data_IF_595538156967
#
_entry.id   IF_595538156967
#
_cell.length_a   1.000
_cell.length_b   1.000
_cell.length_c   1.000
_cell.angle_alpha   90.00
_cell.angle_beta   90.00
_cell.angle_gamma   90.00
#
_symmetry.space_group_name_H-M   'P 1'
#
loop_
_entity.id
_entity.type
_entity.pdbx_description
1 polymer ?
#
# COMPACT_ATOMS: atom_id res chain seq x y z
N UNK A 1 12.37 -3.30 28.27
CA UNK A 1 13.37 -3.56 27.75
C UNK A 1 13.03 -5.03 26.84
N UNK A 2 12.49 -5.61 26.35
CA UNK A 2 12.22 -5.53 24.98
C UNK A 2 11.22 -4.68 24.35
N UNK A 3 11.53 -3.94 23.76
CA UNK A 3 10.47 -4.91 22.28
C UNK A 3 10.55 -4.59 20.75
N UNK A 4 11.95 -3.69 20.44
CA UNK A 4 11.95 -2.93 19.39
C UNK A 4 12.15 -3.63 18.22
N UNK A 5 11.92 -5.57 18.34
CA UNK A 5 11.82 -6.32 16.96
C UNK A 5 11.29 -6.85 16.16
N UNK A 6 10.04 -6.59 17.39
CA UNK A 6 7.99 -6.67 16.75
C UNK A 6 7.71 -5.67 15.59
N UNK A 7 7.88 -4.43 16.21
CA UNK A 7 7.35 -3.28 15.28
C UNK A 7 8.26 -3.04 14.05
N UNK A 8 9.14 -3.00 13.98
CA UNK A 8 10.27 -3.26 12.57
C UNK A 8 9.93 -4.38 11.64
N UNK A 9 9.89 -5.77 12.16
CA UNK A 9 9.38 -7.03 11.08
C UNK A 9 7.86 -6.32 10.86
N UNK A 10 6.95 -5.70 11.44
CA UNK A 10 5.66 -5.59 11.01
C UNK A 10 5.54 -4.90 9.89
N UNK A 11 6.36 -3.84 10.51
CA UNK A 11 6.47 -2.39 8.77
C UNK A 11 6.64 -3.54 7.65
N UNK A 12 8.63 -3.86 8.19
CA UNK A 12 8.84 -4.82 6.42
C UNK A 12 7.78 -6.06 6.11
N UNK A 13 7.16 -6.56 6.63
CA UNK A 13 6.25 -7.49 6.29
C UNK A 13 5.20 -7.29 5.74
N UNK A 14 4.46 -5.36 6.19
CA UNK A 14 3.73 -4.73 5.09
C UNK A 14 4.21 -3.85 4.21
N UNK A 15 5.79 -3.82 4.46
CA UNK A 15 6.05 -2.90 3.22
C UNK A 15 6.15 -4.35 1.62
N UNK A 16 6.94 -5.36 1.69
CA UNK A 16 6.90 -6.77 1.13
C UNK A 16 5.39 -7.38 1.01
N UNK A 17 4.48 -7.66 1.63
CA UNK A 17 3.24 -7.95 1.62
C UNK A 17 2.79 -6.88 0.61
N UNK A 18 2.67 -5.61 0.44
CA UNK A 18 1.87 -4.88 -0.19
C UNK A 18 2.82 -4.45 -1.72
N UNK A 19 4.28 -4.42 -1.94
CA UNK A 19 4.87 -4.58 -3.11
C UNK A 19 4.63 -6.01 -4.09
N UNK A 20 4.24 -7.33 -3.16
CA UNK A 20 4.42 -7.81 -4.00
C UNK A 20 2.54 -8.39 -4.32
N UNK A 21 2.04 -7.97 -3.42
CA UNK A 21 -0.06 -7.69 -4.40
C UNK A 21 -0.25 -7.03 -5.20
N UNK A 22 0.74 -6.12 -5.30
CA UNK A 22 0.79 -4.78 -6.39
C UNK A 22 1.57 -5.56 -7.85
N UNK A 23 2.62 -5.95 -7.42
CA UNK A 23 3.71 -6.61 -8.57
C UNK A 23 2.37 -7.86 -8.95
N UNK A 24 1.92 -8.47 -7.97
CA UNK A 24 0.79 -9.53 -8.77
C UNK A 24 -0.10 -9.21 -9.29
N UNK A 25 -1.13 -8.24 -9.04
CA UNK A 25 -2.16 -7.81 -9.36
C UNK A 25 -1.90 -6.99 -10.60
N UNK A 26 -0.38 -6.03 -11.03
CA UNK A 26 -0.31 -5.45 -12.19
C UNK A 26 -0.60 -5.92 -13.34
N UNK A 27 -0.49 -7.12 -13.84
CA UNK A 27 -0.24 -7.61 -15.14
C UNK A 27 -2.22 -7.53 -15.67
N UNK A 28 -3.24 -7.33 -14.42
CA UNK A 28 -4.64 -7.54 -14.54
C UNK A 28 -4.99 -6.42 -14.25
N UNK A 29 -4.32 -5.09 -14.50
CA UNK A 29 -4.73 -4.19 -14.08
C UNK A 29 -4.78 -3.13 -15.20
N UNK A 30 -5.42 -2.22 -15.58
CA UNK A 30 -5.22 -0.95 -17.21
C UNK A 30 -4.01 -0.57 -17.12
N UNK A 31 -2.98 -0.23 -15.71
CA UNK A 31 -1.70 0.35 -15.85
C UNK A 31 -0.56 -0.71 -15.44
N UNK A 32 -0.40 -1.69 -15.67
CA UNK A 32 0.25 -2.45 -15.03
C UNK A 32 1.86 -1.81 -14.81
N UNK A 33 2.64 -1.03 -15.70
CA UNK A 33 4.23 -0.88 -15.23
C UNK A 33 3.90 -0.12 -14.08
N UNK A 34 2.68 1.08 -13.86
CA UNK A 34 2.79 1.67 -12.89
C UNK A 34 2.38 1.36 -11.80
N UNK A 35 1.31 0.18 -11.72
CA UNK A 35 1.31 -0.61 -10.68
C UNK A 35 2.11 -1.18 -10.02
N UNK A 36 2.99 -1.77 -10.74
CA UNK A 36 4.44 -2.19 -10.23
C UNK A 36 5.57 -1.27 -9.62
N UNK A 37 5.50 0.10 -10.67
CA UNK A 37 6.93 0.82 -9.47
C UNK A 37 6.22 1.19 -8.67
N UNK A 38 4.59 1.57 -8.67
CA UNK A 38 3.63 2.01 -7.11
C UNK A 38 4.33 1.12 -6.18
N UNK A 39 4.76 -0.22 -6.49
CA UNK A 39 4.46 -1.48 -5.01
C UNK A 39 5.87 -0.94 -4.96
N UNK A 40 7.28 -0.89 -5.93
CA UNK A 40 8.46 -0.91 -5.48
C UNK A 40 8.69 0.72 -5.16
N UNK A 41 7.95 1.37 -5.20
CA UNK A 41 7.84 2.87 -4.86
C UNK A 41 7.54 3.06 -3.11
N UNK A 42 6.78 2.16 -3.10
CA UNK A 42 5.66 2.15 -1.67
C UNK A 42 6.98 1.38 -0.51
N UNK A 43 7.35 0.03 -1.10
CA UNK A 43 8.21 -0.04 -0.11
C UNK A 43 10.08 0.28 -0.13
N UNK A 44 9.94 1.65 -1.31
CA UNK A 44 11.53 2.16 -0.77
C UNK A 44 11.27 3.30 0.43
N UNK A 45 10.06 4.01 -0.30
CA UNK A 45 9.68 4.69 0.94
C UNK A 45 9.52 4.59 2.28
N UNK A 46 8.82 3.44 2.45
CA UNK A 46 8.10 2.76 3.75
C UNK A 46 9.48 2.32 4.27
N UNK A 47 10.68 1.43 3.82
CA UNK A 47 11.91 1.10 4.41
C UNK A 47 12.55 2.85 4.89
N UNK A 48 12.63 3.73 3.73
CA UNK A 48 13.12 5.26 4.18
C UNK A 48 12.41 5.91 5.78
N UNK A 49 11.03 5.51 5.63
CA UNK A 49 10.72 5.57 7.09
C UNK A 49 10.96 4.81 8.73
N UNK A 50 11.20 3.66 8.36
CA UNK A 50 11.98 2.82 8.97
C UNK A 50 13.25 3.24 9.69
N UNK A 51 13.93 3.69 8.42
CA UNK A 51 15.22 3.42 8.57
C UNK A 51 15.84 4.89 9.40
N UNK A 52 14.60 5.66 9.44
CA UNK A 52 14.65 7.06 10.19
C UNK A 52 14.56 7.12 11.22
N UNK A 53 14.58 6.93 12.50
CA UNK A 53 14.30 7.20 13.84
C UNK A 53 13.81 8.52 14.10
N UNK A 54 13.33 8.90 14.56
CA UNK A 54 12.48 10.56 15.09
C UNK A 54 13.25 10.87 16.16
N UNK A 55 14.39 9.98 16.84
CA UNK A 55 14.89 10.29 17.68
C UNK A 55 16.70 10.80 17.62
N UNK A 56 17.67 10.91 16.30
CA UNK A 56 18.54 11.07 15.87
C UNK A 56 18.84 12.70 15.50
N UNK A 57 17.80 13.46 16.37
CA UNK A 57 18.27 15.19 15.85
C UNK A 57 17.43 15.35 14.37
N UNK A 58 17.42 16.85 14.27
CA UNK A 58 16.67 17.23 13.45
C UNK A 58 16.23 17.37 12.44
N UNK A 59 17.39 17.22 11.82
CA UNK A 59 17.48 16.54 10.39
C UNK A 59 17.26 15.46 9.97
N UNK A 60 17.00 14.16 10.81
CA UNK A 60 16.76 12.86 11.03
C UNK A 60 14.85 12.79 11.02
N UNK A 61 14.84 13.87 11.52
CA UNK A 61 13.41 14.35 11.91
C UNK A 61 12.32 15.05 10.54
N UNK A 62 13.61 15.67 10.17
CA UNK A 62 12.89 16.02 8.18
C UNK A 62 12.58 14.90 7.55
N UNK A 63 13.92 14.19 7.49
CA UNK A 63 13.82 12.80 6.80
C UNK A 63 12.62 11.81 6.60
N UNK A 64 12.50 12.06 8.22
CA UNK A 64 11.09 11.00 8.27
C UNK A 64 10.39 11.55 7.97
N UNK A 65 9.60 12.98 8.20
CA UNK A 65 8.53 13.19 7.94
C UNK A 65 8.41 13.37 6.65
N UNK A 66 9.61 13.97 6.17
CA UNK A 66 9.38 13.44 4.02
C UNK A 66 9.30 12.32 3.50
N UNK A 67 9.86 11.49 4.34
CA UNK A 67 9.54 9.86 3.31
C UNK A 67 7.96 9.82 3.80
N UNK A 68 7.73 9.99 5.09
CA UNK A 68 5.77 9.76 5.75
C UNK A 68 5.37 10.69 5.05
N UNK A 69 5.40 12.07 4.55
CA UNK A 69 4.72 12.56 3.69
C UNK A 69 4.43 12.25 2.24
N UNK A 70 5.34 11.90 1.25
CA UNK A 70 5.83 10.98 0.36
C UNK A 70 5.02 9.39 0.34
N UNK A 71 4.97 9.16 1.39
CA UNK A 71 4.29 7.40 1.48
C UNK A 71 3.17 7.87 1.60
N UNK A 72 2.85 8.65 2.14
CA UNK A 72 0.70 9.19 2.13
C UNK A 72 0.58 9.61 0.85
N UNK A 73 1.21 10.61 0.37
CA UNK A 73 0.43 11.04 -1.17
C UNK A 73 0.40 10.27 -2.03
N UNK A 74 1.73 9.19 -1.83
CA UNK A 74 2.07 7.68 -3.32
C UNK A 74 0.38 7.06 -2.83
N UNK A 75 0.19 6.07 -1.64
CA UNK A 75 -1.19 6.01 -0.83
C UNK A 75 -2.41 6.79 -1.52
N UNK A 76 -2.51 7.75 -1.50
CA UNK A 76 -3.54 9.00 -2.19
C UNK A 76 -3.76 8.28 -3.74
N UNK A 77 -2.22 8.28 -4.33
CA UNK A 77 -2.65 8.23 -5.75
C UNK A 77 -2.84 7.19 -6.48
N UNK A 78 -2.34 6.17 -5.53
CA UNK A 78 -2.75 4.65 -5.99
C UNK A 78 -4.00 4.18 -5.87
N UNK A 79 -4.77 4.85 -4.41
CA UNK A 79 -6.08 4.44 -3.94
C UNK A 79 -7.23 5.29 -5.42
N UNK A 80 -6.81 6.30 -5.35
CA UNK A 80 -7.69 7.13 -6.34
C UNK A 80 -7.75 6.10 -8.30
N UNK A 81 -6.48 5.91 -8.49
CA UNK A 81 -6.52 5.29 -9.90
C UNK A 81 -7.20 4.05 -9.40
N UNK A 82 -6.68 2.73 -8.47
CA UNK A 82 -7.44 1.77 -8.07
C UNK A 82 -8.83 1.94 -8.14
N UNK A 83 -9.32 2.46 -7.44
CA UNK A 83 -10.26 3.03 -7.29
C UNK A 83 -11.50 3.32 -8.25
N UNK A 84 -10.75 3.78 -9.86
CA UNK A 84 -11.22 4.43 -10.69
C UNK A 84 -11.64 3.50 -12.06
N UNK A 85 -10.62 2.12 -11.27
CA UNK A 85 -10.41 0.89 -12.37
C UNK A 85 -11.72 -0.51 -11.43
N UNK A 86 -11.55 -0.18 -10.46
CA UNK A 86 -12.50 -1.31 -9.66
C UNK A 86 -13.57 -1.02 -9.00
N UNK A 87 -14.25 0.25 -9.48
CA UNK A 87 -15.39 0.77 -9.18
C UNK A 87 -15.46 0.70 -7.33
N UNK A 88 -13.95 0.70 -7.24
CA UNK A 88 -14.26 0.80 -5.47
C UNK A 88 -14.65 1.96 -5.23
N UNK A 89 -16.08 1.81 -3.77
CA UNK A 89 -16.86 3.00 -3.53
C UNK A 89 -16.43 4.50 -3.40
N UNK A 90 -16.69 5.03 -4.07
CA UNK A 90 -16.43 6.65 -3.94
C UNK A 90 -16.37 7.12 -2.40
N UNK A 91 -17.25 6.35 -1.51
CA UNK A 91 -17.23 6.51 0.05
C UNK A 91 -15.62 6.46 0.47
N UNK A 92 -15.23 5.12 -0.05
CA UNK A 92 -13.78 5.15 0.60
C UNK A 92 -12.55 5.52 0.05
N UNK A 93 -12.50 6.02 -1.11
CA UNK A 93 -11.90 7.06 -1.29
C UNK A 93 -11.94 8.46 -0.73
N UNK A 94 -13.32 8.99 -0.42
CA UNK A 94 -13.15 10.44 0.34
C UNK A 94 -13.54 9.63 2.15
N UNK A 95 -13.32 9.23 2.52
CA UNK A 95 -13.00 8.21 3.81
C UNK A 95 -11.45 8.27 3.82
N UNK A 96 -10.23 8.29 2.94
CA UNK A 96 -9.27 8.09 2.31
C UNK A 96 -8.69 9.89 2.86
N UNK A 97 -9.31 10.28 1.77
CA UNK A 97 -9.31 11.95 2.03
C UNK A 97 -8.89 12.43 3.04
N UNK A 98 -10.40 11.91 3.48
CA UNK A 98 -10.67 12.79 5.06
C UNK A 98 -9.85 12.92 5.88
N UNK A 99 -9.33 11.38 5.90
CA UNK A 99 -8.17 10.79 6.90
C UNK A 99 -6.93 11.02 6.68
N UNK A 100 -6.60 11.30 5.42
CA UNK A 100 -5.37 12.07 4.94
C UNK A 100 -5.32 13.38 5.29
N UNK A 101 -6.31 14.09 5.15
CA UNK A 101 -6.69 15.67 5.44
C UNK A 101 -6.54 16.15 6.90
N UNK A 102 -6.95 15.18 7.52
CA UNK A 102 -7.18 14.75 8.74
C UNK A 102 -6.08 14.82 9.53
N UNK A 103 -5.18 14.07 9.04
CA UNK A 103 -3.48 13.59 9.28
C UNK A 103 -2.44 14.36 9.60
N UNK A 104 -2.80 15.50 8.12
CA UNK A 104 -1.86 16.54 7.18
C UNK A 104 -2.02 17.88 8.14
N UNK A 105 -3.50 18.12 8.63
CA UNK A 105 -3.93 19.00 9.56
C UNK A 105 -2.80 18.97 10.80
N UNK A 106 -3.14 17.63 11.99
CA UNK A 106 -2.82 17.35 12.90
C UNK A 106 -1.39 17.16 12.89
N UNK A 107 -0.14 17.29 11.68
CA UNK A 107 0.63 17.54 11.91
C UNK A 107 1.23 18.28 11.82
N UNK A 108 0.40 19.51 10.96
CA UNK A 108 1.04 20.80 10.71
C UNK A 108 0.88 21.60 12.15
N UNK A 109 -0.60 21.44 12.87
CA UNK A 109 -0.84 22.37 14.10
C UNK A 109 -0.41 21.46 15.61
N UNK A 110 0.28 20.69 15.54
CA UNK A 110 0.71 19.71 16.42
C UNK A 110 -0.37 19.30 17.90
N UNK A 111 -1.18 19.25 16.75
CA UNK A 111 -3.06 19.53 17.83
C UNK A 111 -3.97 17.99 17.14
N UNK A 112 -4.38 17.58 17.75
CA UNK A 112 -5.69 16.72 17.08
C UNK A 112 -5.30 15.23 17.04
N UNK A 113 -5.98 14.55 16.78
CA UNK A 113 -6.09 13.08 17.34
C UNK A 113 -5.22 12.53 15.94
N UNK A 114 -4.21 12.87 15.51
CA UNK A 114 -3.11 12.11 14.00
C UNK A 114 -2.92 10.82 14.13
N UNK A 115 -3.64 10.03 15.22
CA UNK A 115 -3.74 8.91 15.21
C UNK A 115 -4.61 8.37 14.26
N UNK A 116 -6.02 8.91 15.07
CA UNK A 116 -7.28 8.65 14.54
C UNK A 116 -7.55 8.98 12.84
N UNK A 117 -7.08 9.73 12.44
CA UNK A 117 -7.13 10.43 11.16
C UNK A 117 -5.96 9.28 10.10
N UNK A 118 -4.62 8.75 10.58
CA UNK A 118 -3.69 7.76 10.32
C UNK A 118 -4.69 6.22 10.24
N UNK A 119 -5.06 6.05 11.04
CA UNK A 119 -6.06 4.70 11.28
C UNK A 119 -7.34 4.82 10.03
N UNK A 120 -7.86 6.06 10.03
CA UNK A 120 -9.17 5.64 8.71
C UNK A 120 -8.50 5.88 7.90
N UNK A 121 -7.00 6.32 7.56
CA UNK A 121 -6.27 6.65 6.04
C UNK A 121 -6.01 5.40 5.50
N UNK A 122 -5.38 4.47 6.70
CA UNK A 122 -4.89 2.95 6.38
C UNK A 122 -5.64 1.98 5.81
N UNK A 123 -7.04 2.04 6.89
CA UNK A 123 -7.71 1.01 7.22
C UNK A 123 -8.70 1.41 5.59
N UNK A 124 -9.05 2.47 5.19
CA UNK A 124 -9.69 2.91 3.93
C UNK A 124 -8.83 2.48 2.85
N UNK A 125 -7.38 2.57 2.98
CA UNK A 125 -6.96 2.28 2.00
C UNK A 125 -6.38 0.75 1.49
N UNK A 126 -6.58 0.49 2.69
CA UNK A 126 -5.87 -1.11 2.54
C UNK A 126 -7.54 -2.35 2.13
N UNK A 127 -8.89 -1.61 2.53
CA UNK A 127 -10.22 -2.37 2.04
C UNK A 127 -10.20 -1.82 0.40
N UNK A 128 -9.67 -0.22 0.15
CA UNK A 128 -9.52 -0.50 -1.71
C UNK A 128 -8.61 -1.73 -2.52
N UNK A 129 -7.47 -1.66 -1.51
CA UNK A 129 -6.47 -2.89 -2.10
C UNK A 129 -7.15 -4.05 -2.36
N UNK A 130 -7.50 -4.28 -1.01
CA UNK A 130 -8.25 -5.73 -0.69
C UNK A 130 -10.11 -6.21 -2.08
N UNK A 131 -10.30 -5.36 -2.16
CA UNK A 131 -11.50 -4.97 -3.48
C UNK A 131 -10.98 -4.97 -4.31
N UNK A 132 -10.20 -3.98 -4.56
CA UNK A 132 -9.34 -4.48 -6.17
C UNK A 132 -8.66 -5.62 -6.39
N UNK A 133 -7.79 -6.61 -5.32
CA UNK A 133 -7.59 -7.45 -5.30
C UNK A 133 -8.42 -8.59 -5.98
N UNK A 134 -9.60 -8.73 -4.93
CA UNK A 134 -10.61 -9.30 -5.25
C UNK A 134 -11.42 -9.16 -6.56
N UNK A 135 -11.26 -8.37 -7.32
CA UNK A 135 -11.99 -8.51 -8.58
C UNK A 135 -10.52 -8.52 -9.62
N UNK A 136 -9.49 -9.16 -9.63
CA UNK A 136 -8.47 -9.95 -10.66
C UNK A 136 -8.89 -11.07 -10.51
N UNK A 137 -9.13 -11.56 -11.95
CA UNK A 137 -9.73 -12.75 -12.55
C UNK A 137 -8.44 -13.73 -11.66
N UNK A 138 -8.86 -14.60 -10.89
CA UNK A 138 -7.88 -15.54 -10.69
C UNK A 138 -7.61 -16.29 -11.83
N UNK A 139 -6.20 -15.63 -12.51
CA UNK A 139 -5.56 -16.68 -13.44
C UNK A 139 -4.69 -17.45 -12.80
N UNK A 140 -5.23 -18.56 -13.03
CA UNK A 140 -4.30 -19.65 -13.23
C UNK A 140 -4.17 -20.96 -12.13
N UNK A 141 -5.25 -21.27 -12.16
CA UNK A 141 -5.01 -23.39 -12.67
C UNK A 141 -5.03 -23.73 -13.96
N UNK A 142 -4.50 -23.16 -14.91
CA UNK A 142 -4.87 -24.27 -15.91
C UNK A 142 -4.96 -25.69 -16.10
N UNK A 143 -6.12 -26.22 -16.53
CA UNK A 143 -5.74 -27.57 -16.44
C UNK A 143 -4.88 -28.52 -16.90
N UNK A 144 -3.60 -29.48 -16.11
CA UNK A 144 -3.02 -29.55 -17.15
C UNK A 144 -3.83 -30.75 -17.77
N UNK A 145 -3.67 -30.47 -19.27
CA UNK A 145 -4.38 -31.27 -20.16
C UNK A 145 -3.56 -32.70 -19.81
N UNK A 146 -4.13 -33.78 -19.55
CA UNK A 146 -3.26 -35.26 -19.78
C UNK A 146 -2.79 -35.34 -20.76
N UNK A 147 -1.96 -35.83 -20.73
CA UNK A 147 -1.03 -36.13 -22.02
C UNK A 147 -2.04 -37.38 -22.77
N UNK A 148 -1.96 -36.50 -24.29
CA UNK A 148 -3.09 -37.60 -25.55
C UNK A 148 -2.22 -38.83 -25.52
N UNK A 149 -3.11 -39.79 -24.63
CA UNK A 149 -2.94 -41.16 -25.23
C UNK A 149 -2.59 -41.77 -26.86
N UNK A 150 -1.17 -41.74 -26.87
CA UNK A 150 -0.55 -42.16 -28.23
C UNK A 150 -1.05 -43.85 -28.25
N UNK A 151 -2.69 -44.14 -28.66
CA UNK A 151 -3.09 -45.29 -29.35
C UNK A 151 -3.19 -44.80 -30.77
N UNK A 152 -1.93 -45.27 -31.84
CA UNK A 152 -2.50 -46.02 -33.05
C UNK A 152 -1.33 -45.85 -33.87
N UNK A 153 -0.66 -47.30 -33.51
CA UNK A 153 -0.56 -48.40 -34.90
C UNK A 153 0.66 -49.07 -34.66
#
# INVERSE_FOLDING_TARGET
MGDGVADGGGFLGAALYTRRALKVAAPALPAPRFVAAAGDSFALLLTGVLLTPYTLGDVVHWIHRSFGAALFMHEMVLAVRLASWASAGAALVVLQVAGGVASGVSVVLEQGPLVVGQAVFQLAFGMIMIRTLRLLPRQGTKPVSPPASTEQT
#
